data_IF_565153288887
#
_entry.id   IF_565153288887
#
_cell.length_a   1.000
_cell.length_b   1.000
_cell.length_c   1.000
_cell.angle_alpha   90.00
_cell.angle_beta   90.00
_cell.angle_gamma   90.00
#
_symmetry.space_group_name_H-M   'P 1'
#
loop_
_entity.id
_entity.type
_entity.pdbx_description
1 polymer ?
#
# COMPACT_ATOMS: atom_id res chain seq x y z
N UNK A 1 -24.99 -31.18 -1.17
CA UNK A 1 -24.01 -31.68 0.10
C UNK A 1 -23.58 -31.06 0.74
N UNK A 2 -23.97 -30.95 2.36
CA UNK A 2 -22.77 -29.72 2.93
C UNK A 2 -21.15 -30.65 3.84
N UNK A 3 -20.57 -29.95 4.02
CA UNK A 3 -19.08 -30.36 3.90
C UNK A 3 -19.29 -30.81 5.71
N UNK A 4 -19.50 -32.39 6.23
CA UNK A 4 -19.14 -33.02 7.34
C UNK A 4 -18.44 -32.57 8.52
N UNK A 5 -17.32 -31.85 7.87
CA UNK A 5 -16.61 -31.45 8.73
C UNK A 5 -16.05 -30.20 8.74
N UNK A 6 -16.74 -29.20 8.72
CA UNK A 6 -16.33 -27.99 8.40
C UNK A 6 -15.19 -27.23 9.35
N UNK A 7 -14.33 -26.86 8.46
CA UNK A 7 -12.77 -26.23 8.71
C UNK A 7 -13.37 -25.48 10.04
N UNK A 8 -12.40 -25.51 10.99
CA UNK A 8 -12.80 -24.84 12.65
C UNK A 8 -12.38 -23.62 12.71
N UNK A 9 -11.81 -23.17 11.57
CA UNK A 9 -11.63 -22.24 11.39
C UNK A 9 -13.03 -20.44 10.55
N UNK A 10 -13.34 -20.33 11.83
CA UNK A 10 -14.28 -19.22 11.50
C UNK A 10 -13.48 -17.99 10.57
N UNK A 11 -14.10 -17.14 10.24
CA UNK A 11 -13.56 -15.56 9.84
C UNK A 11 -12.56 -15.11 10.79
N UNK A 12 -11.20 -15.47 9.96
CA UNK A 12 -9.91 -15.34 10.41
C UNK A 12 -9.48 -13.95 10.35
N UNK A 13 -9.45 -13.54 11.80
CA UNK A 13 -9.14 -11.74 12.14
C UNK A 13 -7.94 -11.14 10.55
N UNK A 14 -8.78 -10.18 10.37
CA UNK A 14 -7.83 -9.35 9.27
C UNK A 14 -7.36 -7.68 9.96
N UNK A 15 -6.15 -7.50 9.97
CA UNK A 15 -5.53 -6.65 10.03
C UNK A 15 -5.14 -5.30 8.70
N UNK A 16 -5.24 -4.08 9.11
CA UNK A 16 -4.47 -3.10 7.81
C UNK A 16 -3.97 -2.05 9.07
N UNK A 17 -2.96 -1.49 8.33
CA UNK A 17 -2.26 -0.22 8.84
C UNK A 17 -2.69 0.71 8.09
N UNK A 18 -2.99 1.75 8.85
CA UNK A 18 -3.42 3.16 8.26
C UNK A 18 -2.11 4.43 8.47
N UNK A 19 -1.76 4.88 7.72
CA UNK A 19 -1.48 6.27 8.27
C UNK A 19 -1.67 7.47 7.81
N UNK A 20 -2.17 8.08 8.16
CA UNK A 20 -2.77 9.19 8.32
C UNK A 20 -2.31 10.59 7.96
N UNK A 21 -1.89 11.24 6.88
CA UNK A 21 -1.44 12.74 6.96
C UNK A 21 -2.34 13.61 7.26
N UNK A 22 -2.03 14.44 8.17
CA UNK A 22 -3.32 15.57 8.07
C UNK A 22 -2.67 16.82 7.19
N UNK A 23 -3.73 16.82 6.43
CA UNK A 23 -3.42 17.73 5.31
C UNK A 23 -4.97 19.23 5.32
N UNK A 24 -5.22 20.28 5.05
CA UNK A 24 -5.82 21.46 5.36
C UNK A 24 -6.41 21.39 3.84
N UNK A 25 -6.13 20.87 3.14
CA UNK A 25 -7.03 20.44 1.54
C UNK A 25 -7.75 19.13 1.69
N UNK A 26 -8.64 19.27 2.45
CA UNK A 26 -9.77 18.37 2.39
C UNK A 26 -10.48 17.78 1.49
N UNK A 27 -10.64 16.87 1.16
CA UNK A 27 -10.97 16.11 -0.38
C UNK A 27 -10.34 15.99 -1.77
N UNK A 28 -9.47 16.55 -1.73
CA UNK A 28 -8.68 16.73 -3.06
C UNK A 28 -8.05 15.27 -3.93
N UNK A 29 -9.11 15.13 -5.00
CA UNK A 29 -8.90 13.65 -5.55
C UNK A 29 -7.22 13.66 -6.01
N UNK A 30 -6.84 14.87 -6.50
CA UNK A 30 -5.28 15.14 -6.86
C UNK A 30 -4.65 14.12 -6.26
N UNK A 31 -4.90 13.84 -4.85
CA UNK A 31 -4.08 13.16 -3.90
C UNK A 31 -3.93 11.59 -4.13
N UNK A 32 -5.18 11.06 -5.51
CA UNK A 32 -5.63 9.54 -5.00
C UNK A 32 -4.48 8.76 -5.67
N UNK A 33 -3.67 7.86 -5.20
CA UNK A 33 -3.10 7.13 -6.11
C UNK A 33 -2.65 5.75 -5.61
N UNK A 34 -2.65 4.90 -6.33
CA UNK A 34 -2.42 3.52 -6.28
C UNK A 34 -0.88 2.83 -7.13
N UNK A 35 -0.48 1.96 -6.41
CA UNK A 35 0.60 0.95 -6.89
C UNK A 35 0.07 0.45 -7.98
N UNK A 36 0.48 0.07 -8.92
CA UNK A 36 0.23 -0.85 -10.50
C UNK A 36 1.71 -1.39 -10.33
N UNK A 37 1.63 -2.60 -9.76
CA UNK A 37 2.76 -3.64 -10.05
C UNK A 37 2.83 -4.58 -11.25
N UNK A 38 4.16 -4.50 -11.85
CA UNK A 38 4.66 -5.63 -12.99
C UNK A 38 5.62 -6.60 -11.77
N UNK A 39 4.81 -8.08 -11.82
CA UNK A 39 6.02 -8.68 -11.12
C UNK A 39 6.31 -10.07 -12.16
N UNK A 40 7.45 -11.14 -11.33
CA UNK A 40 7.28 -12.13 -12.60
C UNK A 40 7.86 -13.34 -11.17
N UNK A 41 7.61 -14.26 -11.66
CA UNK A 41 7.25 -15.90 -10.94
C UNK A 41 5.69 -16.40 -10.33
N UNK A 42 5.80 -17.07 -10.12
CA UNK A 42 4.18 -17.75 -9.93
C UNK A 42 4.06 -18.08 -8.09
N UNK A 43 3.09 -18.27 -7.59
CA UNK A 43 2.97 -18.29 -5.69
C UNK A 43 3.67 -17.49 -5.00
N UNK A 44 4.47 -18.21 -4.19
CA UNK A 44 5.36 -17.83 -3.26
C UNK A 44 6.49 -16.96 -3.88
N UNK A 45 6.74 -17.57 -4.95
CA UNK A 45 8.78 -17.38 -6.00
C UNK A 45 8.40 -15.99 -6.70
N UNK A 46 6.33 -15.44 -6.18
CA UNK A 46 6.60 -14.25 -7.03
C UNK A 46 7.19 -12.61 -6.61
N UNK A 47 7.91 -11.86 -7.38
CA UNK A 47 8.47 -10.84 -7.44
C UNK A 47 8.23 -9.86 -7.80
N UNK A 48 8.17 -8.65 -7.06
CA UNK A 48 7.96 -7.30 -7.94
C UNK A 48 9.11 -7.25 -8.92
N UNK A 49 9.25 -6.32 -10.07
CA UNK A 49 10.20 -6.30 -10.45
C UNK A 49 9.89 -5.02 -11.48
N UNK A 50 8.93 -4.22 -11.60
CA UNK A 50 8.40 -2.97 -11.25
C UNK A 50 7.15 -2.61 -10.61
N UNK A 51 7.23 -0.99 -10.91
CA UNK A 51 6.37 -0.36 -9.89
C UNK A 51 5.98 0.79 -10.88
N UNK A 52 4.72 1.30 -10.98
CA UNK A 52 3.99 2.35 -11.50
C UNK A 52 3.45 2.98 -10.53
N UNK A 53 2.92 4.52 -10.37
CA UNK A 53 1.68 4.59 -9.77
C UNK A 53 0.50 4.94 -10.51
N UNK A 54 -0.74 4.98 -10.64
CA UNK A 54 -1.93 5.31 -11.17
C UNK A 54 -3.04 6.15 -10.47
N UNK A 55 -3.23 7.25 -10.91
CA UNK A 55 -3.94 8.32 -9.91
C UNK A 55 -3.87 9.54 -10.37
N UNK A 56 -4.62 10.53 -9.39
CA UNK A 56 -4.27 11.73 -9.87
C UNK A 56 -2.54 12.53 -9.50
N UNK A 57 -2.45 13.99 -9.73
CA UNK A 57 -1.26 14.76 -9.02
C UNK A 57 -0.21 14.18 -8.66
N UNK A 58 -0.68 13.43 -7.66
CA UNK A 58 0.34 12.78 -6.76
C UNK A 58 0.64 11.60 -7.73
N UNK A 59 0.34 10.92 -8.21
CA UNK A 59 0.94 9.58 -8.93
C UNK A 59 2.29 9.88 -10.16
N UNK A 60 1.69 10.86 -10.61
CA UNK A 60 3.03 11.36 -11.49
C UNK A 60 4.14 11.63 -10.83
N UNK A 61 4.06 13.11 -9.54
CA UNK A 61 5.19 12.94 -8.83
C UNK A 61 5.54 11.65 -8.08
N UNK A 62 4.99 10.65 -7.46
CA UNK A 62 5.66 9.24 -7.29
C UNK A 62 6.21 8.94 -8.47
N UNK A 63 6.04 8.34 -9.53
CA UNK A 63 6.23 7.68 -10.41
C UNK A 63 7.79 8.74 -11.00
N UNK A 64 7.86 10.12 -10.14
CA UNK A 64 9.38 10.57 -10.83
C UNK A 64 10.66 10.42 -9.91
N UNK A 65 9.83 9.75 -8.97
CA UNK A 65 10.80 9.24 -7.78
C UNK A 65 11.26 7.73 -7.90
N UNK A 66 12.57 7.83 -8.69
CA UNK A 66 12.92 6.76 -9.18
C UNK A 66 13.83 5.93 -7.53
N UNK A 67 14.28 6.59 -6.39
CA UNK A 67 14.20 6.18 -5.26
C UNK A 67 13.51 5.96 -4.24
N UNK A 68 12.15 5.99 -4.37
CA UNK A 68 10.97 5.26 -4.04
C UNK A 68 10.60 4.52 -4.28
N UNK A 69 10.64 3.82 -6.34
CA UNK A 69 10.22 2.52 -7.04
C UNK A 69 11.04 1.72 -6.39
N UNK A 70 12.99 2.16 -6.15
CA UNK A 70 14.20 0.79 -5.68
C UNK A 70 13.28 0.68 -4.20
N UNK A 71 13.10 1.43 -3.12
CA UNK A 71 12.60 0.69 -1.89
C UNK A 71 10.95 -0.47 -2.39
N UNK A 72 9.72 0.37 -3.10
CA UNK A 72 8.98 -0.65 -3.07
C UNK A 72 9.46 -2.05 -3.82
N UNK A 73 9.95 -1.87 -4.61
CA UNK A 73 10.61 -2.77 -5.78
C UNK A 73 10.86 -3.67 -4.56
N UNK A 74 11.90 -4.18 -3.67
CA UNK A 74 12.61 -4.71 -2.68
C UNK A 74 11.48 -5.40 -1.65
N UNK A 75 10.01 -4.83 -1.92
CA UNK A 75 9.26 -5.67 -0.47
C UNK A 75 8.46 -6.64 -1.37
N UNK A 76 7.27 -7.31 -0.58
CA UNK A 76 6.74 -8.38 -1.07
C UNK A 76 5.45 -7.94 -2.04
N UNK A 77 4.69 -8.38 -2.88
CA UNK A 77 4.01 -8.05 -3.23
C UNK A 77 2.74 -7.64 -2.63
N UNK A 78 2.75 -7.70 -1.04
CA UNK A 78 1.53 -7.85 -0.36
C UNK A 78 1.86 -6.22 0.17
N UNK A 79 3.12 -6.20 0.25
CA UNK A 79 3.67 -4.77 1.47
C UNK A 79 3.92 -3.98 -0.09
N UNK A 80 4.32 -4.46 -1.66
CA UNK A 80 4.37 -2.89 -2.81
C UNK A 80 2.86 -2.27 -2.83
N UNK A 81 1.81 -3.42 -2.90
CA UNK A 81 0.29 -2.95 -3.23
C UNK A 81 0.25 -1.84 -2.14
N UNK A 82 0.42 -0.10 -1.97
CA UNK A 82 0.07 0.68 -1.72
C UNK A 82 -0.91 1.19 -2.19
N UNK A 83 -1.90 1.65 -1.21
CA UNK A 83 -2.99 2.79 -1.97
C UNK A 83 -2.89 4.23 -1.41
N UNK A 84 -2.92 5.23 -1.50
CA UNK A 84 -3.30 6.83 -1.19
C UNK A 84 -4.94 7.38 -1.28
N UNK A 85 -5.37 7.63 -0.25
CA UNK A 85 -6.26 7.78 -0.50
C UNK A 85 -6.97 9.45 -0.01
N UNK A 86 -7.51 10.53 -0.61
CA UNK A 86 -7.96 11.06 0.55
C UNK A 86 -9.47 10.75 1.24
N UNK A 87 -9.18 11.59 2.35
CA UNK A 87 -10.32 11.44 3.78
C UNK A 87 -10.47 12.63 4.30
N UNK A 88 -11.63 12.77 5.19
CA UNK A 88 -12.38 13.55 5.81
C UNK A 88 -11.41 14.51 6.60
N UNK A 89 -10.39 13.60 7.31
CA UNK A 89 -9.17 14.25 8.34
C UNK A 89 -7.94 13.94 7.65
N UNK A 90 -7.84 13.75 6.30
CA UNK A 90 -6.55 14.04 5.52
C UNK A 90 -6.66 12.59 4.92
N UNK A 91 -4.73 12.69 4.38
CA UNK A 91 -4.68 11.83 3.30
C UNK A 91 -4.17 10.24 3.71
N UNK A 92 -5.01 8.88 3.71
CA UNK A 92 -4.70 7.76 4.36
C UNK A 92 -4.02 6.98 2.97
N UNK A 93 -2.66 6.58 4.03
CA UNK A 93 -1.99 5.56 2.99
C UNK A 93 -1.81 4.23 3.81
N UNK A 94 -1.88 3.66 2.87
CA UNK A 94 -2.37 1.98 3.48
C UNK A 94 -2.06 0.74 2.29
N UNK A 95 -1.81 -0.13 2.89
CA UNK A 95 -1.70 -1.47 2.11
C UNK A 95 -2.20 -2.89 2.09
N UNK A 96 -2.36 -3.85 1.94
CA UNK A 96 -3.07 -5.26 1.94
C UNK A 96 -3.66 -5.29 3.17
N UNK A 97 -5.00 -5.76 3.28
CA UNK A 97 -4.57 -6.73 4.66
C UNK A 97 -4.41 -7.75 5.11
N UNK A 98 -4.11 -7.86 6.46
CA UNK A 98 -2.88 -9.28 6.61
C UNK A 98 -3.75 -10.13 7.75
N UNK A 99 -3.28 -10.95 7.62
CA UNK A 99 -3.58 -11.79 9.18
C UNK A 99 -3.07 -11.37 10.10
N UNK A 100 -3.08 -11.68 11.01
CA UNK A 100 -2.51 -11.54 12.58
C UNK A 100 -0.41 -12.11 12.58
N UNK A 101 -0.46 -13.37 11.86
CA UNK A 101 0.81 -13.59 11.85
C UNK A 101 1.66 -12.64 11.18
N UNK A 102 1.11 -12.62 9.93
CA UNK A 102 1.89 -11.58 8.92
C UNK A 102 1.55 -9.97 9.24
N UNK A 103 0.86 -9.57 10.08
CA UNK A 103 0.68 -8.07 10.20
C UNK A 103 1.72 -7.34 11.16
N UNK A 104 2.20 -6.73 10.15
CA UNK A 104 3.41 -5.88 10.62
C UNK A 104 4.19 -5.09 10.07
N UNK A 105 4.57 -3.80 10.78
CA UNK A 105 5.28 -3.22 9.71
C UNK A 105 6.43 -2.75 9.77
N UNK A 106 7.59 -2.64 8.79
CA UNK A 106 9.14 -2.89 9.19
C UNK A 106 9.26 -1.91 8.67
N UNK A 107 10.72 -1.75 9.17
CA UNK A 107 11.37 -0.05 9.30
C UNK A 107 11.08 0.23 7.85
N UNK A 108 11.73 -0.34 6.79
CA UNK A 108 11.71 0.02 5.31
C UNK A 108 10.35 -0.10 4.85
N UNK A 109 9.17 -0.70 5.27
CA UNK A 109 8.03 -0.22 4.69
C UNK A 109 7.40 1.19 5.38
N UNK A 110 7.76 1.32 6.92
CA UNK A 110 7.60 3.03 7.25
C UNK A 110 8.41 3.89 6.73
N UNK A 111 9.91 3.41 5.67
CA UNK A 111 10.23 4.66 5.51
C UNK A 111 9.55 4.84 3.93
N UNK A 112 8.85 4.20 3.49
CA UNK A 112 8.26 3.90 2.07
C UNK A 112 7.21 4.72 2.20
N UNK A 113 6.11 4.65 3.49
CA UNK A 113 4.98 5.35 3.74
C UNK A 113 5.30 6.89 4.12
N UNK A 114 6.69 7.14 5.35
CA UNK A 114 7.15 8.38 5.45
C UNK A 114 7.38 9.30 3.95
N UNK A 115 8.37 8.31 2.88
CA UNK A 115 8.79 9.19 2.18
C UNK A 115 7.67 10.11 1.10
N UNK A 116 6.18 8.87 0.99
CA UNK A 116 5.00 8.66 0.32
C UNK A 116 4.51 10.61 1.04
N UNK A 117 4.26 10.20 2.17
CA UNK A 117 4.09 11.79 3.54
C UNK A 117 4.49 13.07 2.65
N UNK A 118 5.92 13.19 2.53
CA UNK A 118 6.32 14.04 2.48
C UNK A 118 6.18 14.86 0.74
N UNK A 119 5.67 13.81 -0.09
CA UNK A 119 4.93 14.55 -1.42
C UNK A 119 3.47 15.09 -0.90
N UNK A 120 2.89 14.70 0.05
CA UNK A 120 1.62 15.32 0.35
C UNK A 120 1.43 16.52 1.47
N UNK A 121 3.08 16.62 2.12
CA UNK A 121 2.71 17.61 3.35
C UNK A 121 3.56 18.86 2.45
N UNK A 122 3.85 19.00 1.10
CA UNK A 122 5.05 19.56 0.48
C UNK A 122 4.43 20.10 -0.77
N UNK A 123 3.30 19.63 -0.96
CA UNK A 123 1.97 20.26 -2.35
C UNK A 123 1.31 21.29 -1.69
#
# INVERSE_FOLDING_TARGET
MQDPNPLPWGAQDRYQAHFIVRNTDKTNDEYSAKTSLTTKGHFSSKKVIGVKWVGGKLASALNDDTKLTKMIIKQSVKDASIWVDPTENGVRIYGKWKNGHEFGITHELFEIYDKIASYITKS
#
